data_IF_144201900614
#
_entry.id   IF_144201900614
#
_cell.length_a   1.000
_cell.length_b   1.000
_cell.length_c   1.000
_cell.angle_alpha   90.00
_cell.angle_beta   90.00
_cell.angle_gamma   90.00
#
_symmetry.space_group_name_H-M   'P 1'
#
loop_
_entity.id
_entity.type
_entity.pdbx_description
1 polymer ?
#
# COMPACT_ATOMS: atom_id res chain seq x y z
N UNK A 1 -41.18 21.42 -13.69
CA UNK A 1 -40.25 20.69 -13.81
C UNK A 1 -39.80 20.27 -11.99
N UNK A 2 -39.76 19.01 -11.93
CA UNK A 2 -40.01 18.60 -10.38
C UNK A 2 -38.60 19.08 -9.58
N UNK A 3 -38.67 19.62 -8.23
CA UNK A 3 -37.18 20.00 -7.40
C UNK A 3 -36.62 19.14 -7.46
N UNK A 4 -36.87 17.84 -7.52
CA UNK A 4 -35.83 16.48 -7.46
C UNK A 4 -34.93 16.39 -8.44
N UNK A 5 -35.77 16.68 -10.00
CA UNK A 5 -35.00 16.46 -11.16
C UNK A 5 -34.30 17.24 -11.16
N UNK A 6 -34.22 19.16 -10.70
CA UNK A 6 -33.52 20.20 -10.90
C UNK A 6 -32.45 19.78 -10.03
N UNK A 7 -32.53 19.56 -8.92
CA UNK A 7 -31.39 19.07 -7.74
C UNK A 7 -30.20 17.73 -8.53
N UNK A 8 -30.78 17.03 -8.63
CA UNK A 8 -30.19 16.03 -9.73
C UNK A 8 -29.14 16.34 -11.02
N UNK A 9 -30.06 17.12 -11.67
CA UNK A 9 -29.27 17.85 -13.14
C UNK A 9 -27.94 19.19 -12.54
N UNK A 10 -28.75 19.40 -11.48
CA UNK A 10 -27.48 20.38 -11.12
C UNK A 10 -26.65 19.74 -10.64
N UNK A 11 -26.54 18.96 -9.69
CA UNK A 11 -25.52 17.95 -9.12
C UNK A 11 -24.24 16.82 -9.74
N UNK A 12 -25.67 16.35 -10.93
CA UNK A 12 -24.72 15.39 -12.13
C UNK A 12 -23.78 16.54 -13.39
N UNK A 13 -24.56 18.23 -13.45
CA UNK A 13 -23.48 18.95 -14.31
C UNK A 13 -22.30 19.49 -13.44
N UNK A 14 -22.93 19.84 -11.46
CA UNK A 14 -21.34 20.29 -11.16
C UNK A 14 -20.62 18.93 -10.99
N UNK A 15 -20.70 17.60 -10.68
CA UNK A 15 -20.15 16.54 -10.55
C UNK A 15 -19.08 16.28 -11.86
N UNK A 16 -20.03 16.39 -13.06
CA UNK A 16 -19.52 16.35 -14.27
C UNK A 16 -18.38 17.67 -13.88
N UNK A 17 -18.77 18.58 -13.81
CA UNK A 17 -17.94 19.58 -14.43
C UNK A 17 -16.60 19.94 -13.45
N UNK A 18 -16.90 19.19 -12.37
CA UNK A 18 -15.33 18.70 -10.74
C UNK A 18 -14.71 17.87 -11.39
N UNK A 19 -15.24 16.83 -11.98
CA UNK A 19 -14.55 15.88 -12.48
C UNK A 19 -13.79 15.10 -13.75
N UNK A 20 -15.27 15.51 -14.75
CA UNK A 20 -14.34 15.28 -16.23
C UNK A 20 -13.83 16.06 -16.51
N UNK A 21 -13.03 15.72 -18.05
CA UNK A 21 -12.21 16.62 -18.81
C UNK A 21 -13.00 17.60 -19.80
N UNK A 22 -12.45 19.25 -20.22
CA UNK A 22 -13.40 19.69 -20.82
C UNK A 22 -12.32 20.79 -21.79
N UNK A 23 -11.43 20.74 -21.84
CA UNK A 23 -10.30 20.73 -22.52
C UNK A 23 -9.58 19.84 -23.45
N UNK A 24 -8.93 19.45 -24.53
CA UNK A 24 -7.93 18.61 -25.52
C UNK A 24 -7.48 19.68 -26.17
N UNK A 25 -6.36 20.04 -25.52
CA UNK A 25 -4.55 21.08 -26.02
C UNK A 25 -3.61 19.67 -26.46
N UNK A 26 -3.82 19.71 -27.29
CA UNK A 26 -2.77 18.98 -28.22
C UNK A 26 -1.30 19.59 -29.35
N UNK A 27 -0.33 19.15 -28.06
CA UNK A 27 1.14 19.49 -28.21
C UNK A 27 1.76 19.26 -29.91
N UNK A 28 2.61 20.09 -30.44
CA UNK A 28 3.29 20.09 -31.93
C UNK A 28 3.94 18.89 -31.67
N UNK A 29 4.49 18.07 -30.61
CA UNK A 29 4.96 16.63 -30.36
C UNK A 29 5.07 15.46 -30.81
N UNK A 30 3.61 15.41 -31.92
CA UNK A 30 3.09 14.57 -32.66
C UNK A 30 1.86 13.29 -32.18
N UNK A 31 1.30 13.87 -30.94
CA UNK A 31 0.07 13.93 -30.34
C UNK A 31 0.33 13.98 -29.17
N UNK A 32 0.99 14.00 -28.20
CA UNK A 32 0.83 14.20 -26.94
C UNK A 32 -0.46 15.21 -26.08
N UNK A 33 -1.68 15.06 -25.33
CA UNK A 33 -2.45 15.48 -25.57
C UNK A 33 -2.92 15.53 -23.46
N UNK A 34 -2.90 17.08 -23.50
CA UNK A 34 -3.63 17.73 -21.97
C UNK A 34 -4.68 17.41 -21.84
N UNK A 35 -5.80 17.02 -20.72
CA UNK A 35 -6.89 16.71 -20.46
C UNK A 35 -6.99 17.70 -18.90
N UNK A 36 -7.68 18.36 -19.05
CA UNK A 36 -8.01 19.33 -17.91
C UNK A 36 -9.39 19.35 -17.33
N UNK A 37 -9.79 19.42 -16.26
CA UNK A 37 -10.81 19.51 -14.96
C UNK A 37 -10.57 20.86 -14.07
N UNK A 38 -11.71 21.06 -13.32
CA UNK A 38 -11.56 22.32 -12.28
C UNK A 38 -10.58 21.75 -10.95
N UNK A 39 -10.33 20.25 -11.02
CA UNK A 39 -9.91 19.95 -9.73
C UNK A 39 -8.52 19.66 -9.81
N UNK A 40 -8.38 18.42 -11.69
CA UNK A 40 -7.02 18.44 -11.63
C UNK A 40 -6.75 18.57 -13.00
N UNK A 41 -5.64 17.76 -13.42
CA UNK A 41 -5.21 17.51 -15.18
C UNK A 41 -4.54 16.67 -15.33
N UNK A 42 -4.51 15.92 -16.38
CA UNK A 42 -3.44 14.84 -16.36
C UNK A 42 -3.33 14.65 -18.12
N UNK A 43 -1.95 14.55 -18.50
CA UNK A 43 -1.35 14.00 -19.59
C UNK A 43 -1.30 13.35 -20.36
N UNK A 44 -1.42 12.73 -21.35
CA UNK A 44 -1.10 11.68 -22.34
C UNK A 44 -0.37 11.76 -23.18
N UNK A 45 1.22 11.08 -23.20
CA UNK A 45 1.99 11.47 -23.89
C UNK A 45 2.06 10.43 -24.78
N UNK A 46 2.73 10.85 -26.15
CA UNK A 46 2.02 10.30 -27.55
C UNK A 46 3.42 8.88 -27.22
N UNK A 47 3.91 8.01 -27.77
CA UNK A 47 4.60 6.55 -27.30
C UNK A 47 5.86 7.41 -28.16
N UNK A 48 7.14 7.87 -27.45
CA UNK A 48 8.31 7.98 -27.47
C UNK A 48 9.25 6.55 -28.64
N UNK A 49 9.46 6.81 -29.21
CA UNK A 49 10.32 5.58 -30.38
C UNK A 49 11.18 5.56 -29.30
N UNK A 50 11.35 4.05 -29.08
CA UNK A 50 12.59 3.15 -28.09
C UNK A 50 12.01 2.68 -27.15
N UNK A 51 10.89 3.08 -26.38
CA UNK A 51 10.91 2.81 -25.08
C UNK A 51 10.01 1.46 -24.63
N UNK A 52 10.25 0.28 -24.52
CA UNK A 52 9.42 -0.82 -24.58
C UNK A 52 8.20 -0.68 -23.60
N UNK A 53 7.98 0.20 -22.59
CA UNK A 53 7.06 0.33 -21.63
C UNK A 53 7.32 1.56 -21.11
N UNK A 54 6.32 2.76 -20.83
CA UNK A 54 6.47 3.53 -20.04
C UNK A 54 4.67 4.37 -19.62
N UNK A 55 4.82 3.68 -18.06
CA UNK A 55 3.73 4.99 -17.84
C UNK A 55 4.30 5.71 -16.55
N UNK A 56 3.84 7.39 -16.32
CA UNK A 56 4.69 8.05 -15.77
C UNK A 56 2.92 8.58 -15.21
N UNK A 57 2.66 8.40 -14.21
CA UNK A 57 1.42 9.33 -13.30
C UNK A 57 2.17 10.31 -12.59
N UNK A 58 1.55 11.14 -12.68
CA UNK A 58 2.39 12.41 -11.37
C UNK A 58 1.05 13.35 -11.44
N UNK A 59 0.47 13.85 -9.86
CA UNK A 59 -0.29 14.90 -9.87
C UNK A 59 0.34 16.53 -9.19
N UNK A 60 0.31 17.50 -9.98
CA UNK A 60 0.64 18.50 -9.44
C UNK A 60 0.04 19.92 -9.72
N UNK A 61 -0.19 20.61 -8.59
CA UNK A 61 -0.66 22.01 -8.28
C UNK A 61 0.03 23.16 -9.79
N UNK A 62 -0.58 24.13 -10.39
CA UNK A 62 0.06 24.72 -12.08
C UNK A 62 1.45 25.15 -11.09
N UNK A 63 2.85 24.72 -12.05
CA UNK A 63 4.09 25.72 -12.59
C UNK A 63 5.02 25.09 -12.18
N UNK A 64 5.68 24.20 -13.65
CA UNK A 64 6.72 24.13 -13.94
C UNK A 64 6.86 22.92 -14.51
N UNK A 65 6.81 22.83 -15.98
CA UNK A 65 7.28 21.63 -17.40
C UNK A 65 8.62 21.91 -17.61
N UNK A 66 9.57 22.62 -17.13
CA UNK A 66 11.25 22.64 -17.57
C UNK A 66 11.48 21.58 -17.36
N UNK A 67 11.14 21.20 -15.89
CA UNK A 67 11.59 19.80 -15.31
C UNK A 67 11.83 18.30 -15.97
N UNK A 68 10.41 18.09 -17.05
CA UNK A 68 10.89 17.16 -17.27
C UNK A 68 11.58 16.84 -18.56
N UNK A 69 12.32 17.67 -19.03
CA UNK A 69 12.97 16.88 -20.52
C UNK A 69 14.57 16.41 -19.65
N UNK A 70 15.13 16.40 -18.21
CA UNK A 70 16.20 15.77 -17.71
C UNK A 70 15.70 14.42 -16.89
N UNK A 71 15.05 14.17 -16.90
CA UNK A 71 14.20 12.72 -16.51
C UNK A 71 14.13 11.64 -17.56
N UNK A 72 14.52 11.85 -18.68
CA UNK A 72 14.31 11.45 -19.88
C UNK A 72 15.74 10.68 -20.00
N UNK A 73 15.73 8.92 -19.90
CA UNK A 73 17.22 8.46 -20.38
C UNK A 73 17.97 8.52 -21.51
N UNK A 74 18.37 9.13 -21.06
CA UNK A 74 19.74 8.90 -22.60
C UNK A 74 20.80 7.51 -23.00
N UNK A 75 20.41 7.74 -24.21
CA UNK A 75 20.84 6.81 -25.18
C UNK A 75 22.81 6.16 -24.54
N UNK A 76 22.91 5.13 -23.85
CA UNK A 76 23.87 4.74 -23.46
C UNK A 76 24.82 5.25 -22.02
N UNK A 77 24.04 4.89 -21.23
CA UNK A 77 24.26 5.05 -19.83
C UNK A 77 24.79 3.56 -19.75
N UNK A 78 25.69 2.82 -19.09
CA UNK A 78 26.03 1.31 -18.96
C UNK A 78 26.10 1.02 -17.83
N UNK A 79 25.19 -0.38 -17.11
CA UNK A 79 25.38 -0.69 -15.67
C UNK A 79 26.60 -0.32 -14.94
N UNK A 80 26.60 -0.23 -13.53
CA UNK A 80 27.23 -0.23 -12.73
C UNK A 80 26.59 -0.38 -11.06
N UNK A 81 27.06 -1.79 -11.03
CA UNK A 81 27.27 -2.69 -10.11
C UNK A 81 25.81 -2.67 -8.59
N UNK A 82 25.39 -3.39 -8.15
CA UNK A 82 24.41 -2.74 -7.20
C UNK A 82 24.58 -3.45 -5.91
N UNK A 83 25.50 -3.90 -5.46
CA UNK A 83 25.68 -4.61 -3.84
C UNK A 83 26.41 -3.74 -2.61
N UNK A 84 26.03 -2.31 -2.61
CA UNK A 84 26.30 -1.85 -0.99
C UNK A 84 25.83 -1.04 -0.72
N UNK A 85 25.05 -1.14 0.85
CA UNK A 85 24.54 -0.24 1.46
C UNK A 85 24.71 0.94 2.12
N UNK A 86 24.81 1.98 2.33
CA UNK A 86 25.42 2.64 3.56
C UNK A 86 24.49 3.71 4.29
N UNK A 87 24.64 3.45 5.56
CA UNK A 87 23.71 4.60 6.73
C UNK A 87 24.47 5.12 7.31
N UNK A 88 23.94 6.83 7.83
CA UNK A 88 24.20 7.97 8.26
C UNK A 88 23.71 8.32 9.57
N UNK A 89 24.16 8.49 10.34
CA UNK A 89 23.28 9.55 11.56
C UNK A 89 23.97 10.17 12.06
N UNK A 90 23.72 11.90 12.18
CA UNK A 90 24.72 12.64 12.82
C UNK A 90 23.86 13.78 13.22
N UNK A 91 24.55 14.91 14.23
CA UNK A 91 23.82 15.49 15.08
C UNK A 91 23.27 16.92 14.82
N UNK A 92 23.46 17.74 13.60
CA UNK A 92 23.65 18.32 12.41
C UNK A 92 23.22 18.29 10.96
N UNK A 93 22.92 19.48 10.00
CA UNK A 93 21.14 19.06 9.19
C UNK A 93 21.03 17.54 8.64
N UNK A 94 21.79 16.18 9.06
CA UNK A 94 21.59 15.33 8.01
C UNK A 94 20.96 14.76 9.38
N UNK A 95 19.93 13.45 9.02
CA UNK A 95 19.59 12.64 9.88
C UNK A 95 19.02 11.38 8.76
N UNK A 96 19.83 10.18 9.15
CA UNK A 96 19.34 8.98 8.24
C UNK A 96 19.76 9.13 6.76
N UNK A 97 21.27 9.56 6.58
CA UNK A 97 21.36 8.93 4.83
C UNK A 97 21.98 7.78 4.46
N UNK A 98 20.91 7.15 3.40
CA UNK A 98 21.21 6.03 2.59
C UNK A 98 21.71 6.15 1.89
N UNK A 99 22.62 5.07 1.10
CA UNK A 99 23.27 5.10 0.04
C UNK A 99 22.20 3.28 -0.77
N UNK A 100 22.16 3.62 -1.52
CA UNK A 100 21.15 2.09 -2.00
C UNK A 100 21.06 2.36 -4.05
N UNK A 101 22.34 1.29 -3.98
CA UNK A 101 22.86 1.78 -5.32
C UNK A 101 23.76 3.13 -5.71
N UNK A 102 22.78 3.48 -6.82
CA UNK A 102 23.03 4.59 -6.96
C UNK A 102 22.28 5.85 -6.77
N UNK A 103 21.25 5.70 -5.89
CA UNK A 103 20.77 6.35 -5.05
C UNK A 103 20.88 6.84 -4.21
N UNK A 104 21.16 8.09 -3.52
CA UNK A 104 21.32 8.75 -2.26
C UNK A 104 19.97 9.21 -1.87
N UNK A 105 19.58 8.74 -0.68
CA UNK A 105 18.45 9.22 0.34
C UNK A 105 19.21 10.15 1.75
N UNK A 106 17.90 11.22 2.14
CA UNK A 106 18.78 11.90 3.43
C UNK A 106 17.75 12.60 4.11
N UNK A 107 17.27 13.04 5.52
CA UNK A 107 16.58 13.88 5.59
C UNK A 107 16.66 15.24 6.07
N UNK A 108 16.50 16.63 5.40
CA UNK A 108 16.06 17.95 6.21
C UNK A 108 15.79 19.00 5.06
N UNK A 109 14.85 19.60 5.48
CA UNK A 109 14.10 20.69 4.58
C UNK A 109 14.97 22.03 3.75
N UNK A 110 16.23 22.13 5.30
CA UNK A 110 16.68 23.58 4.98
C UNK A 110 17.93 23.62 4.31
N UNK A 111 18.38 22.82 3.67
CA UNK A 111 19.86 22.96 2.69
C UNK A 111 19.48 22.81 1.54
N UNK A 112 18.20 22.58 1.12
CA UNK A 112 18.11 22.40 -0.26
C UNK A 112 16.75 23.01 -0.32
N UNK A 113 16.48 23.94 -1.93
CA UNK A 113 15.18 23.88 -1.94
C UNK A 113 13.82 22.97 -2.60
N UNK A 114 14.49 21.76 -2.49
CA UNK A 114 13.92 20.91 -3.50
C UNK A 114 13.39 19.42 -2.63
N UNK A 115 12.74 19.94 -1.30
CA UNK A 115 12.39 18.53 -0.65
C UNK A 115 11.12 17.53 -1.08
N UNK A 116 10.90 16.45 -0.58
CA UNK A 116 9.74 15.57 -0.81
C UNK A 116 8.71 15.98 0.43
N UNK A 117 7.53 15.80 0.59
CA UNK A 117 6.34 16.47 1.10
C UNK A 117 7.22 15.80 3.05
N UNK A 118 7.93 15.03 3.13
CA UNK A 118 8.29 14.45 4.09
C UNK A 118 10.04 15.11 4.57
N UNK A 119 10.39 16.19 4.11
CA UNK A 119 11.61 16.67 4.40
C UNK A 119 12.79 15.96 4.13
N UNK A 120 12.43 15.26 3.40
CA UNK A 120 13.13 13.98 2.36
C UNK A 120 13.76 14.68 1.39
N UNK A 121 15.21 14.09 0.99
CA UNK A 121 15.57 14.50 -0.29
C UNK A 121 16.26 13.25 -1.00
N UNK A 122 16.11 13.08 -2.51
CA UNK A 122 16.56 12.11 -3.15
C UNK A 122 17.55 12.66 -4.50
N UNK A 123 18.60 12.16 -4.21
CA UNK A 123 19.54 12.32 -4.96
C UNK A 123 20.37 11.59 -5.76
N UNK A 124 20.35 11.51 -7.13
CA UNK A 124 21.47 10.25 -7.99
C UNK A 124 22.66 10.36 -7.55
N UNK A 125 23.64 9.52 -7.45
CA UNK A 125 24.75 9.39 -7.30
C UNK A 125 25.29 9.24 -8.46
N UNK A 126 25.90 10.24 -9.05
CA UNK A 126 26.54 10.47 -10.30
C UNK A 126 28.06 9.59 -10.41
N UNK A 127 28.57 9.46 -9.21
CA UNK A 127 29.92 9.01 -8.79
C UNK A 127 30.01 7.95 -7.36
N UNK A 128 30.28 6.80 -7.34
CA UNK A 128 31.19 6.23 -6.11
C UNK A 128 31.97 5.04 -6.46
N UNK A 129 33.34 5.87 -5.71
CA UNK A 129 34.45 5.53 -5.98
C UNK A 129 34.91 5.03 -4.33
N UNK A 130 35.17 3.61 -4.51
CA UNK A 130 36.30 3.25 -3.12
C UNK A 130 37.74 3.23 -2.98
N UNK A 131 38.76 3.65 -2.43
CA UNK A 131 39.39 4.42 -2.20
C UNK A 131 40.17 4.00 -0.40
N UNK A 132 40.39 2.29 -0.76
CA UNK A 132 41.32 2.05 0.28
C UNK A 132 40.21 1.27 0.91
N UNK A 133 39.78 1.49 2.60
CA UNK A 133 38.99 1.42 2.80
C UNK A 133 37.71 2.58 2.94
N UNK A 134 38.28 3.81 2.74
CA UNK A 134 37.16 5.00 2.71
C UNK A 134 36.33 4.62 1.10
N UNK A 135 34.85 5.69 0.83
CA UNK A 135 34.48 5.78 0.23
C UNK A 135 34.21 7.02 -0.22
N UNK A 136 34.57 7.48 -1.73
CA UNK A 136 34.02 9.22 -1.87
C UNK A 136 32.94 9.10 -2.89
N UNK A 137 31.79 9.64 -2.62
CA UNK A 137 30.70 9.46 -3.67
C UNK A 137 30.56 11.72 -4.72
N UNK A 138 30.05 11.20 -4.83
CA UNK A 138 29.63 12.55 -6.05
C UNK A 138 28.02 13.01 -6.82
N UNK A 139 27.11 13.63 -6.18
CA UNK A 139 26.16 14.03 -6.88
C UNK A 139 25.79 15.49 -7.05
N UNK A 140 24.67 15.63 -7.95
CA UNK A 140 24.64 16.72 -8.83
C UNK A 140 25.16 18.27 -7.85
N UNK A 141 25.42 18.40 -6.51
CA UNK A 141 25.85 19.88 -6.03
C UNK A 141 26.34 18.94 -4.65
N UNK A 142 26.58 18.30 -4.69
CA UNK A 142 27.63 17.33 -3.76
C UNK A 142 28.19 16.60 -3.61
N UNK A 143 29.50 16.77 -2.87
CA UNK A 143 30.56 16.07 -3.22
C UNK A 143 30.82 15.46 -1.74
N UNK A 144 31.28 14.16 -1.40
CA UNK A 144 31.61 13.72 -0.24
C UNK A 144 32.15 12.50 0.20
N UNK A 145 32.72 11.94 1.31
CA UNK A 145 33.46 11.18 1.60
C UNK A 145 32.63 10.14 2.61
N UNK A 146 33.44 8.67 3.02
CA UNK A 146 33.02 8.22 3.91
C UNK A 146 34.16 7.88 4.46
N UNK A 147 35.02 8.04 5.23
CA UNK A 147 36.02 7.77 6.04
C UNK A 147 35.56 6.84 7.02
N UNK A 148 36.80 5.80 6.97
CA UNK A 148 37.02 4.63 8.17
C UNK A 148 37.24 5.31 9.22
N UNK A 149 36.37 5.22 10.23
CA UNK A 149 36.76 6.06 11.39
C UNK A 149 35.49 5.79 12.61
N UNK A 150 35.96 5.24 13.39
CA UNK A 150 34.98 4.99 14.50
C UNK A 150 33.85 6.64 14.64
N UNK A 151 32.84 6.35 14.67
CA UNK A 151 31.95 7.56 14.88
C UNK A 151 31.29 7.14 16.37
N UNK A 152 30.99 7.99 16.74
CA UNK A 152 29.88 7.84 17.65
C UNK A 152 28.35 8.61 17.36
N UNK A 153 27.55 8.20 17.71
CA UNK A 153 25.96 8.65 17.45
C UNK A 153 26.02 9.71 18.80
N UNK A 154 24.89 11.48 18.68
CA UNK A 154 25.00 11.92 19.09
C UNK A 154 23.91 11.98 20.29
N UNK A 155 23.17 10.50 20.20
CA UNK A 155 21.84 10.48 21.07
C UNK A 155 21.48 9.39 21.97
N UNK A 156 22.51 8.30 22.04
CA UNK A 156 22.42 7.02 22.55
C UNK A 156 24.09 5.92 22.60
N UNK A 157 24.95 6.58 22.59
CA UNK A 157 25.99 5.92 22.96
C UNK A 157 26.54 4.60 21.39
N UNK A 158 25.62 4.79 20.46
CA UNK A 158 25.79 4.11 19.28
C UNK A 158 27.04 4.53 18.56
N UNK A 159 27.81 3.79 18.47
CA UNK A 159 29.21 3.23 17.91
C UNK A 159 28.91 2.74 16.46
N UNK A 160 29.47 3.77 15.23
CA UNK A 160 29.38 3.70 13.76
C UNK A 160 30.98 3.53 13.31
N UNK A 161 30.99 2.29 12.04
CA UNK A 161 31.76 2.12 11.46
C UNK A 161 32.99 3.39 10.68
N UNK A 162 32.02 4.52 10.09
CA UNK A 162 32.86 5.49 9.82
C UNK A 162 31.98 6.65 9.75
N UNK A 163 32.78 7.35 9.62
CA UNK A 163 32.48 9.05 9.74
C UNK A 163 32.39 9.81 8.18
N UNK A 164 30.95 10.26 8.06
CA UNK A 164 30.45 10.70 6.75
C UNK A 164 31.02 12.26 6.25
N UNK A 165 31.33 12.61 5.13
CA UNK A 165 31.83 14.24 5.20
C UNK A 165 31.24 14.57 3.69
N UNK A 166 30.91 15.49 3.94
CA UNK A 166 30.80 16.26 2.65
C UNK A 166 30.40 17.70 2.66
N UNK A 167 30.28 18.03 1.61
CA UNK A 167 30.74 19.81 1.50
C UNK A 167 29.64 20.33 0.03
N UNK A 168 29.04 20.90 0.81
CA UNK A 168 28.01 21.63 -0.20
C UNK A 168 28.33 22.94 -0.49
N UNK A 169 29.10 23.29 -1.78
CA UNK A 169 29.25 24.89 -2.05
C UNK A 169 30.64 24.79 -0.93
N UNK A 170 30.27 25.80 0.22
CA UNK A 170 31.65 26.48 0.45
C UNK A 170 31.52 25.65 2.10
N UNK A 171 30.18 25.48 2.60
CA UNK A 171 30.05 24.04 3.85
C UNK A 171 30.54 22.79 3.90
N UNK A 172 31.44 22.58 5.00
CA UNK A 172 32.00 21.16 5.45
C UNK A 172 30.19 20.31 6.27
N UNK A 173 30.02 19.53 6.37
CA UNK A 173 29.35 18.89 6.93
C UNK A 173 29.39 17.61 7.40
N UNK A 174 29.28 17.02 8.66
CA UNK A 174 29.66 15.65 9.21
C UNK A 174 28.85 14.83 9.82
N UNK A 175 29.12 13.54 9.79
CA UNK A 175 27.85 12.54 10.60
C UNK A 175 28.61 11.52 10.61
N UNK A 176 28.66 10.25 11.26
CA UNK A 176 28.41 8.57 11.36
C UNK A 176 27.90 7.89 10.23
N UNK A 177 28.45 7.31 10.20
CA UNK A 177 27.49 5.73 9.51
C UNK A 177 28.33 4.47 9.02
N UNK A 178 27.45 3.17 9.16
CA UNK A 178 27.73 2.32 8.90
C UNK A 178 27.92 1.34 7.52
N UNK A 179 28.47 0.20 7.24
CA UNK A 179 28.31 0.02 5.85
C UNK A 179 27.71 -1.56 6.24
N UNK A 180 26.67 -1.71 5.67
CA UNK A 180 25.80 -3.24 5.81
C UNK A 180 26.05 -3.75 4.72
N UNK A 181 27.11 -4.47 5.28
CA UNK A 181 27.50 -5.77 3.88
C UNK A 181 26.04 -6.72 4.50
N UNK A 182 25.65 -7.01 2.80
CA UNK A 182 24.78 -8.23 2.46
C UNK A 182 25.22 -9.52 3.17
N UNK A 183 25.34 -9.30 4.31
CA UNK A 183 25.33 -11.17 5.34
C UNK A 183 24.01 -10.98 5.63
N UNK A 184 23.98 -12.26 4.42
CA UNK A 184 22.94 -13.28 4.58
C UNK A 184 21.45 -12.86 4.69
N UNK A 185 20.57 -12.20 5.06
CA UNK A 185 19.28 -11.91 5.10
C UNK A 185 18.45 -12.35 3.97
N UNK A 186 18.82 -12.40 2.49
CA UNK A 186 18.74 -12.56 1.45
C UNK A 186 18.44 -13.80 0.79
N UNK A 187 19.74 -14.76 1.15
CA UNK A 187 19.95 -15.78 0.83
C UNK A 187 19.56 -16.94 0.91
N UNK A 188 18.38 -16.64 1.95
CA UNK A 188 17.89 -17.92 2.15
C UNK A 188 16.59 -18.29 2.56
N UNK A 189 15.42 -16.83 2.60
CA UNK A 189 13.96 -15.98 2.26
C UNK A 189 13.58 -16.57 0.73
N UNK A 190 12.37 -17.51 0.40
CA UNK A 190 12.47 -17.92 -0.24
C UNK A 190 11.40 -15.94 -0.32
N UNK A 191 11.08 -15.96 -1.86
CA UNK A 191 10.27 -14.86 -1.76
C UNK A 191 8.82 -15.18 -1.49
N UNK A 192 8.01 -14.23 -1.23
CA UNK A 192 6.49 -14.29 -0.90
C UNK A 192 6.21 -15.15 -2.56
N UNK A 193 5.10 -16.06 -2.37
CA UNK A 193 4.32 -16.27 -3.85
C UNK A 193 3.10 -15.87 -4.04
N UNK A 194 2.44 -15.62 -5.01
CA UNK A 194 1.30 -14.95 -5.16
C UNK A 194 0.54 -15.35 -6.33
N UNK A 195 -0.58 -15.55 -6.35
CA UNK A 195 -1.56 -15.43 -7.35
C UNK A 195 -2.83 -14.80 -7.40
N UNK A 196 -3.28 -14.42 -8.78
CA UNK A 196 -4.42 -13.83 -8.77
C UNK A 196 -5.72 -14.50 -9.22
N UNK A 197 -5.58 -16.02 -8.56
CA UNK A 197 -6.57 -16.71 -8.71
C UNK A 197 -7.33 -16.81 -10.11
N UNK A 198 -6.81 -16.56 -11.14
CA UNK A 198 -7.01 -16.50 -12.58
C UNK A 198 -7.43 -17.97 -13.03
N UNK A 199 -7.01 -19.28 -12.75
CA UNK A 199 -7.03 -20.68 -13.31
C UNK A 199 -7.66 -21.54 -12.27
N UNK A 200 -8.28 -22.16 -12.75
CA UNK A 200 -9.02 -23.15 -11.87
C UNK A 200 -8.66 -24.07 -10.96
N UNK A 201 -6.86 -24.11 -11.01
CA UNK A 201 -6.35 -25.11 -10.00
C UNK A 201 -6.03 -24.38 -8.76
N UNK A 202 -5.64 -22.95 -8.97
CA UNK A 202 -5.41 -22.57 -8.07
C UNK A 202 -7.06 -22.00 -7.25
N UNK A 203 -7.88 -21.75 -8.06
CA UNK A 203 -9.24 -21.66 -7.36
C UNK A 203 -9.57 -23.51 -6.60
N UNK A 204 -9.45 -24.20 -7.39
CA UNK A 204 -9.42 -25.38 -6.24
C UNK A 204 -8.95 -25.63 -5.43
N UNK A 205 -7.71 -25.61 -5.37
CA UNK A 205 -6.75 -25.59 -4.00
C UNK A 205 -7.49 -24.48 -3.24
N UNK A 206 -7.91 -23.58 -2.92
CA UNK A 206 -8.36 -22.19 -2.13
C UNK A 206 -9.63 -23.00 -1.96
N UNK A 207 -10.08 -23.38 -2.74
CA UNK A 207 -12.28 -23.96 -2.36
C UNK A 207 -11.32 -25.25 -1.35
N UNK A 208 -10.39 -26.70 -1.87
CA UNK A 208 -10.62 -27.04 -0.94
C UNK A 208 -9.93 -27.24 0.26
N UNK A 209 -9.32 -25.76 0.71
CA UNK A 209 -8.21 -25.31 1.96
C UNK A 209 -9.50 -24.64 2.75
N UNK A 210 -10.35 -23.47 2.36
CA UNK A 210 -11.32 -23.30 2.45
C UNK A 210 -12.76 -24.02 3.58
N UNK A 211 -12.85 -25.17 2.51
CA UNK A 211 -13.78 -26.36 2.98
C UNK A 211 -13.15 -27.13 4.58
N UNK A 212 -12.25 -26.68 5.22
CA UNK A 212 -11.38 -27.62 5.99
C UNK A 212 -12.05 -26.65 7.12
N UNK A 213 -12.30 -25.51 7.25
CA UNK A 213 -12.83 -24.35 8.02
C UNK A 213 -13.66 -23.96 8.63
N UNK A 214 -14.75 -25.15 8.36
CA UNK A 214 -16.66 -24.83 8.66
C UNK A 214 -16.97 -23.77 8.08
N UNK A 215 -16.08 -23.17 6.95
CA UNK A 215 -17.09 -21.88 6.16
C UNK A 215 -18.24 -22.54 5.45
N UNK A 216 -19.56 -22.08 4.89
CA UNK A 216 -20.19 -22.54 4.32
C UNK A 216 -20.22 -22.56 2.97
N UNK A 217 -20.62 -23.60 2.17
CA UNK A 217 -20.10 -23.36 0.62
C UNK A 217 -21.18 -22.18 -0.18
N UNK A 218 -21.88 -22.11 0.24
CA UNK A 218 -22.50 -21.01 -0.02
C UNK A 218 -21.98 -18.94 0.17
N UNK A 219 -20.77 -19.31 1.11
CA UNK A 219 -19.66 -17.95 1.51
C UNK A 219 -18.83 -18.16 0.25
N UNK A 220 -17.98 -19.42 -0.01
CA UNK A 220 -17.28 -20.26 -0.31
C UNK A 220 -17.57 -19.84 -1.88
N UNK A 221 -18.62 -19.98 -2.67
CA UNK A 221 -19.74 -19.56 -3.58
C UNK A 221 -19.45 -18.19 -4.29
N UNK A 222 -19.92 -17.16 -3.05
CA UNK A 222 -20.17 -15.99 -3.35
C UNK A 222 -18.39 -15.36 -3.48
N UNK A 223 -17.79 -16.13 -2.60
CA UNK A 223 -16.14 -15.60 -2.80
C UNK A 223 -15.49 -16.00 -4.22
N UNK A 224 -15.95 -16.99 -4.83
CA UNK A 224 -15.61 -17.27 -6.26
C UNK A 224 -16.27 -16.40 -7.31
N UNK A 225 -17.60 -16.43 -6.87
CA UNK A 225 -18.57 -15.38 -7.58
C UNK A 225 -17.71 -14.12 -7.81
N UNK A 226 -16.95 -13.40 -6.95
CA UNK A 226 -16.54 -12.08 -6.92
C UNK A 226 -14.96 -12.33 -7.41
N UNK A 227 -14.33 -13.58 -7.52
CA UNK A 227 -12.70 -13.66 -8.32
C UNK A 227 -13.53 -13.38 -9.58
N UNK A 228 -14.27 -14.56 -10.06
CA UNK A 228 -14.71 -14.88 -11.48
C UNK A 228 -15.21 -13.22 -11.83
N UNK A 229 -16.66 -12.66 -11.64
CA UNK A 229 -16.52 -11.84 -11.89
C UNK A 229 -15.70 -10.56 -12.11
N UNK A 230 -14.58 -9.96 -11.13
CA UNK A 230 -13.59 -9.19 -11.47
C UNK A 230 -12.83 -9.70 -12.55
N UNK A 231 -12.01 -10.91 -12.73
CA UNK A 231 -11.11 -11.58 -13.63
C UNK A 231 -12.01 -11.20 -14.96
N UNK A 232 -13.28 -11.81 -14.72
CA UNK A 232 -14.05 -11.61 -15.98
C UNK A 232 -14.10 -10.00 -16.67
N UNK A 233 -14.48 -9.07 -15.78
CA UNK A 233 -14.05 -7.70 -16.16
C UNK A 233 -12.75 -6.90 -16.56
N UNK A 234 -12.03 -7.41 -16.03
CA UNK A 234 -10.57 -7.10 -16.43
C UNK A 234 -9.43 -7.57 -17.15
N UNK A 235 -10.07 -8.66 -17.36
CA UNK A 235 -8.86 -9.76 -18.61
C UNK A 235 -7.88 -10.36 -17.77
N UNK A 236 -6.76 -10.31 -18.45
CA UNK A 236 -5.52 -10.96 -18.00
C UNK A 236 -4.78 -10.36 -18.05
N UNK A 237 -4.39 -8.93 -18.65
CA UNK A 237 -3.23 -7.50 -17.88
C UNK A 237 -3.26 -7.38 -17.27
N UNK A 238 -1.95 -7.38 -16.60
CA UNK A 238 -1.23 -7.26 -15.69
C UNK A 238 -1.49 -8.39 -14.36
N UNK A 239 -2.52 -9.28 -14.27
CA UNK A 239 -2.73 -10.72 -13.43
C UNK A 239 -1.50 -11.89 -13.78
N UNK A 240 -1.28 -12.57 -12.70
CA UNK A 240 -0.69 -14.02 -12.83
C UNK A 240 -1.23 -14.79 -14.29
N UNK A 241 -0.66 -15.11 -15.40
CA UNK A 241 -1.28 -16.69 -15.85
C UNK A 241 -1.65 -17.94 -14.85
N UNK A 242 -2.17 -17.78 -13.91
CA UNK A 242 -2.19 -18.56 -13.06
C UNK A 242 -1.02 -19.12 -12.48
N UNK A 243 -1.07 -19.76 -11.30
CA UNK A 243 -0.33 -19.97 -10.43
C UNK A 243 0.09 -19.20 -9.50
N UNK A 244 1.32 -19.94 -8.93
CA UNK A 244 1.91 -18.63 -7.71
C UNK A 244 3.19 -18.50 -8.51
N UNK A 245 3.57 -16.84 -8.59
CA UNK A 245 4.71 -16.41 -8.87
C UNK A 245 5.06 -15.56 -7.65
N UNK A 246 6.63 -15.39 -7.76
CA UNK A 246 7.15 -14.08 -6.57
C UNK A 246 6.61 -12.88 -6.71
N UNK A 247 6.77 -12.82 -5.43
CA UNK A 247 6.08 -11.15 -4.84
C UNK A 247 7.27 -10.60 -5.18
N UNK A 248 7.74 -10.04 -6.31
CA UNK A 248 8.83 -8.85 -6.36
C UNK A 248 8.68 -7.42 -6.09
N UNK A 249 7.31 -6.74 -6.31
CA UNK A 249 6.34 -5.87 -6.12
C UNK A 249 5.99 -5.24 -4.46
N UNK A 250 6.54 -4.86 -4.15
CA UNK A 250 5.51 -4.57 -2.54
C UNK A 250 4.75 -3.24 -2.38
N UNK A 251 4.97 -2.52 -3.77
CA UNK A 251 3.91 -1.24 -3.79
C UNK A 251 2.60 -1.41 -3.69
N UNK A 252 1.58 -0.54 -2.79
CA UNK A 252 0.31 -1.00 -2.68
C UNK A 252 -0.56 -1.30 -3.80
N UNK A 253 -0.59 -0.16 -5.09
CA UNK A 253 -1.22 -0.70 -6.25
C UNK A 253 -0.65 -2.00 -6.59
N UNK A 254 0.21 -2.59 -6.74
CA UNK A 254 1.37 -4.00 -7.29
C UNK A 254 2.12 -3.46 -8.29
N UNK A 255 2.01 -2.54 -8.84
CA UNK A 255 2.22 -2.16 -10.10
C UNK A 255 0.75 -2.64 -11.13
N UNK A 256 -0.17 -3.09 -10.53
CA UNK A 256 -1.58 -3.39 -11.79
C UNK A 256 -1.85 -2.25 -12.15
N UNK A 257 -2.20 -2.37 -14.02
CA UNK A 257 -2.93 -1.39 -14.67
C UNK A 257 -4.33 -0.92 -13.97
N UNK A 258 -5.08 0.21 -14.01
CA UNK A 258 -5.76 0.71 -13.82
C UNK A 258 -7.24 0.27 -14.15
N UNK A 259 -8.14 -0.69 -13.55
CA UNK A 259 -9.11 -1.36 -13.46
C UNK A 259 -10.30 -0.70 -13.88
N UNK A 260 -10.53 0.80 -13.35
CA UNK A 260 -11.70 1.06 -13.23
C UNK A 260 -12.57 1.02 -14.20
N UNK A 261 -12.30 1.55 -15.36
CA UNK A 261 -13.04 1.93 -16.87
C UNK A 261 -13.46 0.12 -16.81
N UNK A 262 -12.65 -0.91 -16.89
CA UNK A 262 -13.12 -1.78 -17.16
C UNK A 262 -14.27 -2.30 -16.46
N UNK A 263 -14.51 -1.96 -15.17
CA UNK A 263 -15.01 -2.52 -14.35
C UNK A 263 -16.76 -1.33 -14.32
N UNK A 264 -16.32 0.02 -14.75
CA UNK A 264 -17.53 0.61 -15.03
C UNK A 264 -17.99 -0.06 -16.24
N UNK A 265 -17.68 -0.29 -16.84
CA UNK A 265 -18.35 -1.02 -18.32
C UNK A 265 -19.19 -1.98 -18.22
N UNK A 266 -18.48 -2.92 -16.75
CA UNK A 266 -19.55 -4.17 -16.64
C UNK A 266 -20.48 -3.63 -15.97
N UNK A 267 -20.84 -2.82 -15.01
CA UNK A 267 -21.80 -2.55 -14.23
C UNK A 267 -21.47 -1.29 -13.62
N UNK A 268 -21.66 0.09 -14.21
CA UNK A 268 -21.72 0.97 -13.73
C UNK A 268 -22.36 1.35 -12.30
N UNK A 269 -23.18 0.64 -11.74
CA UNK A 269 -23.92 0.95 -10.08
C UNK A 269 -22.95 0.66 -9.45
N UNK A 270 -22.55 -0.65 -9.82
CA UNK A 270 -21.12 -2.08 -9.02
C UNK A 270 -19.98 -1.42 -8.97
N UNK A 271 -19.68 -0.62 -7.56
CA UNK A 271 -17.95 -0.29 -7.55
C UNK A 271 -17.24 -1.09 -7.37
N UNK A 272 -17.71 -2.30 -7.18
CA UNK A 272 -16.78 -3.82 -6.96
C UNK A 272 -17.03 -4.38 -5.02
N UNK A 273 -16.02 -5.02 -4.74
CA UNK A 273 -15.20 -5.45 -3.39
C UNK A 273 -14.27 -5.86 -3.34
N UNK A 274 -14.48 -5.01 -2.08
CA UNK A 274 -12.83 -4.88 -1.06
C UNK A 274 -12.74 -5.68 -0.24
N UNK A 275 -11.46 -5.55 0.56
CA UNK A 275 -11.26 -6.18 1.31
C UNK A 275 -12.25 -6.62 2.78
N UNK A 276 -13.21 -5.86 3.15
CA UNK A 276 -14.15 -6.25 4.03
C UNK A 276 -15.36 -6.76 3.78
N UNK A 277 -15.86 -6.18 2.37
CA UNK A 277 -16.91 -7.15 2.08
C UNK A 277 -16.42 -8.71 1.59
N UNK A 278 -15.17 -8.96 0.84
CA UNK A 278 -14.59 -10.12 0.71
C UNK A 278 -14.07 -10.60 1.64
N UNK A 279 -13.62 -10.29 2.89
CA UNK A 279 -12.89 -11.30 4.23
C UNK A 279 -14.46 -11.65 4.82
N UNK A 280 -15.23 -10.54 5.24
CA UNK A 280 -16.39 -10.92 5.52
C UNK A 280 -17.46 -11.87 5.05
N UNK A 281 -17.46 -12.08 4.12
CA UNK A 281 -18.40 -13.13 3.17
C UNK A 281 -17.75 -14.43 3.75
N UNK A 282 -15.98 -14.18 3.86
CA UNK A 282 -15.86 -15.77 4.14
C UNK A 282 -15.88 -16.25 5.71
N UNK A 283 -15.60 -15.29 6.95
CA UNK A 283 -15.66 -15.57 8.36
C UNK A 283 -17.27 -15.25 9.00
N UNK A 284 -18.02 -14.67 8.30
CA UNK A 284 -19.17 -14.03 8.63
C UNK A 284 -19.89 -14.96 9.69
N UNK A 285 -20.01 -16.30 9.40
CA UNK A 285 -20.59 -17.43 9.84
C UNK A 285 -19.70 -18.02 10.95
N UNK A 286 -18.59 -17.61 11.38
CA UNK A 286 -17.34 -17.75 12.34
C UNK A 286 -16.95 -16.74 13.37
N UNK A 287 -18.06 -15.91 13.11
CA UNK A 287 -18.14 -14.39 14.20
C UNK A 287 -19.45 -14.48 14.81
N UNK A 288 -19.35 -14.56 15.96
CA UNK A 288 -20.32 -14.04 16.60
C UNK A 288 -20.69 -12.62 16.78
N UNK A 289 -21.52 -11.90 16.72
CA UNK A 289 -22.36 -10.40 16.72
C UNK A 289 -23.78 -10.24 17.31
N UNK A 290 -23.78 -9.68 18.62
CA UNK A 290 -25.06 -9.62 19.03
C UNK A 290 -25.83 -8.57 19.40
N UNK A 291 -24.82 -7.11 19.75
CA UNK A 291 -25.24 -5.84 20.13
C UNK A 291 -25.23 -5.16 18.45
N UNK A 292 -26.15 -5.35 18.01
CA UNK A 292 -26.01 -4.72 16.40
C UNK A 292 -26.07 -2.69 17.03
N UNK A 293 -25.29 -2.18 15.67
CA UNK A 293 -25.00 -0.76 15.50
C UNK A 293 -25.24 -0.26 14.27
N UNK A 294 -26.22 0.60 14.41
CA UNK A 294 -26.79 1.51 12.62
C UNK A 294 -25.60 2.37 12.64
N UNK A 295 -24.99 2.69 13.41
CA UNK A 295 -24.30 4.40 13.34
C UNK A 295 -23.31 3.77 12.50
N UNK A 296 -23.50 4.84 11.28
CA UNK A 296 -22.83 4.61 9.93
C UNK A 296 -21.47 5.83 10.29
N UNK A 297 -20.56 5.15 10.02
CA UNK A 297 -19.47 5.56 9.77
C UNK A 297 -19.28 5.98 8.60
N UNK A 298 -18.85 7.33 7.74
CA UNK A 298 -18.70 7.80 6.53
C UNK A 298 -17.90 6.86 5.64
N UNK A 299 -16.71 6.12 6.37
CA UNK A 299 -15.81 5.08 5.99
C UNK A 299 -16.48 3.69 5.27
N UNK A 300 -17.63 3.39 5.78
CA UNK A 300 -18.31 2.18 5.17
C UNK A 300 -19.40 2.84 4.06
N UNK A 301 -19.23 3.97 3.62
CA UNK A 301 -20.45 4.45 2.49
C UNK A 301 -19.92 3.72 1.39
N UNK A 302 -18.92 3.48 1.18
CA UNK A 302 -18.32 2.67 -0.53
C UNK A 302 -19.15 1.13 -0.01
N UNK A 303 -18.82 0.62 1.15
CA UNK A 303 -19.25 -0.68 0.99
C UNK A 303 -20.97 -0.75 1.34
N UNK A 304 -21.27 -0.19 1.74
CA UNK A 304 -23.06 0.08 1.75
C UNK A 304 -23.06 -0.14 0.52
N UNK A 305 -23.08 1.20 -0.46
CA UNK A 305 -22.87 0.92 -2.13
C UNK A 305 -22.96 -0.34 -2.93
N UNK A 306 -21.85 -0.83 -2.41
CA UNK A 306 -21.38 -2.13 -3.06
C UNK A 306 -22.10 -2.90 -2.75
N UNK A 307 -22.72 -3.55 -1.72
CA UNK A 307 -23.40 -4.25 -0.87
C UNK A 307 -24.95 -4.28 -1.60
N UNK A 308 -25.41 -3.23 -1.69
CA UNK A 308 -26.51 -2.46 -2.00
C UNK A 308 -27.14 -2.97 -3.54
N UNK A 309 -25.99 -2.31 -4.40
CA UNK A 309 -25.98 -2.90 -5.56
C UNK A 309 -25.06 -4.40 -6.29
N UNK A 310 -24.62 -4.91 -5.62
CA UNK A 310 -24.28 -6.12 -6.33
C UNK A 310 -25.43 -6.35 -6.82
N UNK A 311 -24.92 -7.64 -7.76
CA UNK A 311 -25.82 -8.43 -8.80
C UNK A 311 -26.26 -9.38 -7.96
N UNK A 312 -26.42 -9.57 -7.08
CA UNK A 312 -27.04 -10.98 -6.38
C UNK A 312 -26.96 -10.46 -4.91
N UNK A 313 -28.35 -10.81 -4.14
CA UNK A 313 -27.87 -10.37 -2.76
C UNK A 313 -27.13 -11.46 -1.56
N UNK A 314 -26.10 -10.89 -1.64
CA UNK A 314 -25.16 -11.24 -0.91
C UNK A 314 -25.15 -11.09 0.56
N UNK A 315 -26.03 -9.88 1.27
CA UNK A 315 -26.46 -10.38 2.88
C UNK A 315 -27.50 -9.62 2.79
N UNK A 316 -28.55 -10.62 3.59
CA UNK A 316 -29.54 -10.27 4.40
C UNK A 316 -29.00 -9.22 5.52
N UNK A 317 -30.78 -8.38 5.77
CA UNK A 317 -30.66 -7.12 6.02
C UNK A 317 -29.75 -7.70 8.07
N UNK A 318 -29.89 -8.18 8.12
CA UNK A 318 -29.19 -9.23 9.55
C UNK A 318 -27.71 -9.39 9.37
N UNK A 319 -27.00 -9.55 8.13
CA UNK A 319 -25.83 -9.72 7.99
C UNK A 319 -25.41 -8.19 7.78
N UNK A 320 -26.19 -7.78 7.20
CA UNK A 320 -25.51 -5.82 6.76
C UNK A 320 -24.74 -5.08 7.95
N UNK A 321 -26.49 -5.54 9.17
CA UNK A 321 -26.36 -4.75 10.63
C UNK A 321 -25.05 -5.42 11.01
N UNK A 322 -24.64 -6.78 10.87
CA UNK A 322 -22.98 -7.52 11.37
C UNK A 322 -22.40 -6.72 10.87
N UNK A 323 -21.88 -6.74 9.50
CA UNK A 323 -21.08 -5.94 8.77
C UNK A 323 -21.04 -4.56 9.12
N UNK A 324 -21.79 -3.94 9.40
CA UNK A 324 -21.96 -2.60 9.81
C UNK A 324 -20.88 -2.31 10.98
N UNK A 325 -21.37 -3.05 12.25
CA UNK A 325 -21.05 -3.40 13.11
C UNK A 325 -19.37 -3.70 13.64
N UNK A 326 -19.27 -5.04 12.60
CA UNK A 326 -17.77 -5.22 12.89
C UNK A 326 -16.65 -4.61 12.02
N UNK A 327 -17.73 -3.48 11.39
CA UNK A 327 -16.13 -2.26 11.18
C UNK A 327 -16.57 -1.44 11.29
N UNK A 328 -17.73 -0.86 12.21
CA UNK A 328 -17.46 0.64 12.67
C UNK A 328 -16.04 1.42 13.03
N UNK A 329 -16.17 2.17 12.67
CA UNK A 329 -14.91 3.37 13.21
C UNK A 329 -15.52 3.52 14.87
N UNK A 330 -13.61 2.85 15.79
CA UNK A 330 -14.38 2.69 17.34
C UNK A 330 -13.17 4.06 17.91
N UNK A 331 -14.12 5.41 18.76
CA UNK A 331 -13.66 6.45 18.82
C UNK A 331 -12.37 6.19 19.90
N UNK A 332 -11.26 7.25 19.77
CA UNK A 332 -10.16 6.57 20.36
C UNK A 332 -9.75 8.65 19.91
N UNK A 333 -8.57 8.50 21.66
CA UNK A 333 -8.15 9.56 21.65
C UNK A 333 -7.02 9.85 20.62
N UNK A 334 -6.40 11.26 20.47
CA UNK A 334 -4.91 11.21 19.69
C UNK A 334 -3.80 11.12 20.16
N UNK A 335 -3.39 9.89 20.22
CA UNK A 335 -2.15 9.18 20.80
C UNK A 335 -1.56 8.50 19.72
N UNK A 336 -0.56 8.14 20.46
CA UNK A 336 0.59 7.58 19.71
C UNK A 336 0.51 5.83 20.35
N UNK A 337 -0.12 6.04 21.49
CA UNK A 337 -0.18 4.66 22.68
C UNK A 337 -0.96 3.52 21.78
N UNK A 338 -0.28 2.73 21.39
CA UNK A 338 -1.02 1.43 20.75
C UNK A 338 -1.85 1.24 22.23
N UNK A 339 -1.42 0.80 23.26
CA UNK A 339 -2.06 0.36 24.87
C UNK A 339 -3.25 0.47 24.89
N UNK A 340 -3.71 2.05 24.70
CA UNK A 340 -5.09 2.74 24.43
C UNK A 340 -5.13 2.06 23.73
N UNK A 341 -5.08 2.01 22.13
CA UNK A 341 -5.86 1.76 21.15
C UNK A 341 -6.41 0.50 21.23
N UNK A 342 -5.31 -0.74 21.93
CA UNK A 342 -5.72 -1.86 22.43
C UNK A 342 -6.91 -2.30 23.31
N UNK A 343 -6.57 -1.07 24.13
CA UNK A 343 -8.38 -1.19 25.01
C UNK A 343 -9.22 -0.96 24.36
N UNK A 344 -9.50 0.56 23.86
CA UNK A 344 -10.69 0.41 22.96
C UNK A 344 -11.47 -0.21 21.89
N UNK A 345 -10.41 -1.08 21.61
CA UNK A 345 -10.86 -2.12 20.68
C UNK A 345 -11.22 -3.02 21.26
N UNK A 346 -10.34 -3.48 22.31
CA UNK A 346 -11.22 -4.76 23.30
C UNK A 346 -12.34 -4.85 23.53
N UNK A 347 -12.72 -2.57 24.57
CA UNK A 347 -13.89 -2.34 24.95
C UNK A 347 -15.20 -2.73 23.70
N UNK A 348 -14.96 -1.81 22.63
CA UNK A 348 -16.10 -2.25 21.69
C UNK A 348 -16.48 -3.73 21.08
N UNK A 349 -15.28 -4.92 21.42
CA UNK A 349 -16.02 -5.90 21.10
C UNK A 349 -16.46 -6.55 22.19
N UNK A 350 -16.30 -6.53 23.67
CA UNK A 350 -16.95 -6.47 24.42
C UNK A 350 -18.01 -6.03 24.23
N UNK A 351 -18.44 -4.90 24.29
CA UNK A 351 -19.63 -4.28 23.97
C UNK A 351 -20.46 -4.99 23.34
N UNK A 352 -20.19 -4.89 21.78
CA UNK A 352 -20.57 -5.58 20.61
C UNK A 352 -21.20 -7.47 20.66
N UNK A 353 -20.83 -7.99 21.83
CA UNK A 353 -20.60 -9.37 21.52
C UNK A 353 -19.79 -10.36 20.58
N UNK A 354 -18.11 -9.40 20.17
CA UNK A 354 -18.05 -9.60 18.91
C UNK A 354 -16.87 -10.93 19.76
N UNK A 355 -16.84 -12.26 18.71
CA UNK A 355 -16.58 -13.13 19.08
C UNK A 355 -16.42 -14.19 18.08
N UNK A 356 -14.71 -14.59 17.94
CA UNK A 356 -14.31 -15.48 16.85
C UNK A 356 -14.48 -16.89 17.35
N UNK A 357 -15.11 -17.74 16.58
CA UNK A 357 -15.41 -19.68 16.53
C UNK A 357 -14.79 -19.72 15.58
N UNK A 358 -13.71 -19.58 15.28
CA UNK A 358 -12.77 -20.46 14.14
C UNK A 358 -11.88 -21.74 14.66
N UNK A 359 -11.80 -22.39 13.40
CA UNK A 359 -11.02 -23.39 14.33
C UNK A 359 -9.90 -23.13 13.87
N UNK A 360 -8.80 -23.91 14.76
CA UNK A 360 -7.33 -23.70 15.10
C UNK A 360 -6.52 -23.62 13.03
N UNK A 361 -5.74 -22.70 12.73
CA UNK A 361 -5.38 -22.56 11.53
C UNK A 361 -6.25 -21.77 10.80
N UNK A 362 -7.35 -21.50 11.02
CA UNK A 362 -7.84 -19.88 10.63
C UNK A 362 -7.76 -18.84 11.72
N UNK A 363 -7.13 -17.90 10.38
CA UNK A 363 -7.35 -16.61 11.19
C UNK A 363 -7.90 -15.26 10.25
N UNK A 364 -8.48 -14.28 10.95
CA UNK A 364 -9.10 -13.33 9.92
C UNK A 364 -7.90 -11.84 10.80
N UNK A 365 -7.37 -11.86 9.38
CA UNK A 365 -5.82 -10.76 9.59
C UNK A 365 -6.37 -9.51 9.80
N UNK A 366 -6.52 -8.30 10.59
CA UNK A 366 -6.95 -6.79 10.38
C UNK A 366 -6.09 -5.98 10.86
N UNK A 367 -6.02 -5.45 9.68
CA UNK A 367 -4.80 -4.26 10.53
C UNK A 367 -5.62 -2.67 10.68
N UNK A 368 -5.08 -2.26 11.45
CA UNK A 368 -5.85 -1.35 12.35
C UNK A 368 -5.08 -0.02 12.06
N UNK A 369 -5.71 0.99 11.95
CA UNK A 369 -5.57 2.56 11.53
C UNK A 369 -5.95 3.35 12.20
N UNK A 370 -5.23 4.53 12.54
CA UNK A 370 -5.69 5.40 13.37
C UNK A 370 -6.00 6.84 12.31
N UNK A 371 -7.47 7.26 12.46
CA UNK A 371 -7.25 8.42 11.54
C UNK A 371 -8.09 10.07 12.77
N UNK A 372 -6.90 11.18 12.39
CA UNK A 372 -6.93 12.11 13.33
C UNK A 372 -8.02 12.95 13.30
N UNK A 373 -8.82 12.72 11.50
CA UNK A 373 -9.79 13.70 11.41
C UNK A 373 -11.02 13.28 12.00
N UNK A 374 -11.03 11.89 12.18
CA UNK A 374 -12.46 11.86 12.79
C UNK A 374 -12.21 11.02 14.44
N UNK A 375 -10.68 10.74 15.11
CA UNK A 375 -10.53 10.58 16.25
C UNK A 375 -10.87 9.06 15.82
N UNK A 376 -10.99 8.30 15.18
CA UNK A 376 -10.96 6.98 15.15
C UNK A 376 -10.13 5.98 14.79
N UNK A 377 -10.50 4.55 15.16
CA UNK A 377 -9.98 3.26 14.85
C UNK A 377 -10.66 2.69 14.21
N UNK A 378 -9.77 2.38 12.72
CA UNK A 378 -10.83 1.58 11.69
C UNK A 378 -9.93 0.46 11.05
N UNK A 379 -10.45 -0.49 10.51
CA UNK A 379 -9.76 -1.73 9.96
C UNK A 379 -9.16 -1.07 8.50
N UNK A 380 -8.31 -0.91 8.72
CA UNK A 380 -7.83 -0.09 6.71
C UNK A 380 -7.75 -0.74 5.82
N UNK A 381 -7.01 -2.08 6.70
CA UNK A 381 -6.87 -3.69 5.93
C UNK A 381 -7.63 -4.84 6.26
N UNK A 382 -7.78 -5.86 5.61
CA UNK A 382 -8.55 -7.25 6.51
C UNK A 382 -8.48 -8.31 5.18
N UNK A 383 -8.14 -9.70 6.07
CA UNK A 383 -7.61 -10.60 5.03
C UNK A 383 -8.02 -11.75 5.35
N UNK A 384 -8.06 -13.08 4.99
CA UNK A 384 -8.22 -14.20 5.45
C UNK A 384 -7.35 -15.19 5.50
N UNK A 385 -6.40 -15.53 6.83
CA UNK A 385 -5.18 -16.37 7.08
C UNK A 385 -5.32 -18.19 6.91
N UNK A 386 -5.11 -18.99 6.50
CA UNK A 386 -5.10 -20.04 6.05
C UNK A 386 -3.80 -21.45 6.32
N UNK A 387 -4.12 -21.76 7.39
CA UNK A 387 -2.74 -23.03 7.41
C UNK A 387 -3.57 -24.07 6.54
N UNK A 388 -2.13 -24.68 5.75
CA UNK A 388 -2.70 -25.60 4.82
C UNK A 388 -1.25 -26.17 4.24
N UNK A 389 -1.09 -27.66 4.37
CA UNK A 389 0.22 -28.41 4.07
C UNK A 389 1.34 -27.84 5.42
N UNK A 390 1.49 -27.69 5.78
CA UNK A 390 2.53 -26.65 6.24
C UNK A 390 3.17 -25.08 5.78
N UNK A 391 2.47 -24.56 5.40
CA UNK A 391 2.31 -23.44 5.23
C UNK A 391 1.32 -22.41 5.17
N UNK A 392 1.07 -21.31 5.17
CA UNK A 392 -0.41 -20.09 5.26
C UNK A 392 -0.34 -19.69 4.20
N UNK A 393 -1.94 -19.38 3.77
CA UNK A 393 -2.21 -19.01 2.57
C UNK A 393 -3.11 -17.78 3.33
N UNK A 394 -2.78 -16.63 2.49
CA UNK A 394 -3.21 -15.22 3.01
C UNK A 394 -4.42 -15.03 1.69
N UNK A 395 -6.08 -14.94 1.75
CA UNK A 395 -6.54 -14.56 0.89
C UNK A 395 -6.82 -13.24 0.99
N UNK A 396 -6.22 -11.83 0.09
CA UNK A 396 -6.34 -10.70 0.17
C UNK A 396 -7.67 -10.41 -0.87
N UNK A 397 -7.81 -9.40 -0.63
CA UNK A 397 -8.49 -7.85 -1.78
C UNK A 397 -8.30 -6.67 -1.35
N UNK A 398 -7.64 -5.99 -1.70
CA UNK A 398 -6.99 -4.76 -1.06
C UNK A 398 -8.14 -3.52 -1.19
N UNK A 399 -8.03 -3.34 -2.42
CA UNK A 399 -9.19 -2.18 -2.33
C UNK A 399 -10.45 -3.30 -3.70
N UNK A 400 -11.52 -2.40 -4.31
CA UNK A 400 -12.81 -2.55 -4.96
C UNK A 400 -11.53 -3.18 -6.55
N UNK A 401 -10.73 -2.09 -7.15
CA UNK A 401 -10.31 -2.17 -8.49
C UNK A 401 -8.98 -2.61 -8.68
N UNK A 402 -8.26 -3.25 -7.22
CA UNK A 402 -7.20 -4.24 -7.13
C UNK A 402 -7.88 -5.56 -7.40
N UNK A 403 -6.59 -6.70 -8.10
CA UNK A 403 -6.97 -7.95 -8.24
C UNK A 403 -7.07 -8.68 -6.84
N UNK A 404 -7.58 -9.32 -6.58
CA UNK A 404 -7.50 -11.07 -5.35
C UNK A 404 -6.43 -11.45 -5.60
N UNK A 405 -6.37 -11.62 -4.58
CA UNK A 405 -4.60 -11.98 -4.41
C UNK A 405 -4.49 -13.42 -3.42
N UNK A 406 -3.76 -14.51 -3.61
CA UNK A 406 -3.52 -15.62 -2.62
C UNK A 406 -2.41 -16.01 -2.62
N UNK A 407 -1.80 -15.17 -1.49
CA UNK A 407 -0.38 -15.39 -0.91
C UNK A 407 0.27 -16.14 0.07
N UNK A 408 1.62 -16.81 -0.42
CA UNK A 408 1.91 -17.66 0.38
C UNK A 408 2.40 -17.34 1.50
N UNK A 409 3.03 -17.65 2.84
CA UNK A 409 3.92 -17.61 3.51
C UNK A 409 4.12 -18.84 3.69
N UNK A 410 6.04 -19.46 4.12
CA UNK A 410 5.90 -20.67 4.86
C UNK A 410 6.03 -20.53 6.25
N UNK A 411 6.05 -19.63 6.91
CA UNK A 411 6.31 -18.78 8.36
C UNK A 411 5.09 -17.89 8.72
N UNK A 412 4.35 -17.95 9.62
CA UNK A 412 3.11 -16.76 10.24
C UNK A 412 3.89 -15.72 10.26
N UNK A 413 5.47 -15.87 11.10
CA UNK A 413 6.18 -14.18 10.89
C UNK A 413 6.27 -13.54 9.58
N UNK A 414 6.10 -14.22 8.67
CA UNK A 414 6.00 -13.52 7.29
C UNK A 414 4.49 -12.70 6.72
N UNK A 415 3.90 -13.11 7.41
CA UNK A 415 2.93 -11.98 7.62
C UNK A 415 2.42 -10.78 8.05
N UNK A 416 3.62 -10.72 9.34
CA UNK A 416 3.96 -9.07 9.61
C UNK A 416 5.03 -8.38 9.13
N UNK A 417 5.80 -9.38 8.16
CA UNK A 417 7.31 -8.50 7.10
C UNK A 417 6.40 -8.08 6.00
N UNK A 418 5.15 -9.22 5.55
CA UNK A 418 4.60 -8.91 4.24
C UNK A 418 3.71 -7.36 4.69
N UNK A 419 2.90 -7.58 5.81
CA UNK A 419 1.86 -6.16 6.04
C UNK A 419 2.73 -5.22 6.20
N UNK A 420 3.94 -4.90 7.01
CA UNK A 420 4.99 -3.54 7.11
C UNK A 420 5.12 -3.11 6.23
N UNK A 421 6.03 -4.12 4.50
CA UNK A 421 6.53 -3.70 3.80
C UNK A 421 5.55 -3.37 2.45
N UNK A 422 4.62 -3.51 2.76
CA UNK A 422 3.36 -3.00 1.77
C UNK A 422 2.20 -2.04 2.26
N UNK A 423 2.20 -1.94 3.60
CA UNK A 423 1.23 -0.97 4.55
C UNK A 423 2.05 -0.01 5.46
N UNK A 424 3.10 -0.27 6.14
CA UNK A 424 3.39 0.15 7.22
C UNK A 424 3.55 1.38 7.62
N UNK A 425 3.28 3.01 6.46
CA UNK A 425 3.74 3.46 6.12
C UNK A 425 2.32 4.39 5.98
N UNK A 426 1.52 3.94 6.61
CA UNK A 426 -0.26 4.42 6.62
C UNK A 426 0.08 5.15 7.55
N UNK A 427 0.74 6.40 8.02
CA UNK A 427 0.55 7.00 9.75
C UNK A 427 0.47 8.54 8.87
N UNK A 428 -0.15 9.37 10.06
CA UNK A 428 0.29 10.65 9.89
C UNK A 428 1.59 11.04 11.58
N UNK A 429 1.84 12.29 11.11
CA UNK A 429 2.90 12.27 12.45
C UNK A 429 1.97 13.03 13.53
N UNK A 430 0.73 12.67 14.11
CA UNK A 430 0.41 12.77 15.00
C UNK A 430 -0.63 11.54 15.48
N UNK A 431 -0.54 10.55 14.14
CA UNK A 431 -1.44 8.56 14.89
C UNK A 431 -0.48 8.03 15.16
N UNK A 432 -1.43 6.71 15.42
CA UNK A 432 -0.48 5.54 16.19
C UNK A 432 0.29 4.98 14.97
N UNK A 433 1.53 4.43 14.78
CA UNK A 433 1.82 2.92 13.28
C UNK A 433 0.78 2.36 13.33
N UNK A 434 0.23 2.51 12.30
CA UNK A 434 -0.48 0.54 12.25
C UNK A 434 0.05 -0.26 12.60
N UNK A 435 -1.11 -1.33 13.28
CA UNK A 435 -1.05 -2.96 13.84
C UNK A 435 -1.62 -3.96 13.39
N UNK A 436 -1.02 -4.82 13.44
CA UNK A 436 -1.78 -6.26 13.43
C UNK A 436 -2.57 -6.87 14.57
N UNK A 437 -3.99 -7.42 14.09
CA UNK A 437 -4.55 -7.67 14.83
C UNK A 437 -5.03 -9.51 14.45
N UNK A 438 -5.16 -10.44 14.98
CA UNK A 438 -5.93 -11.80 14.95
C UNK A 438 -7.03 -12.11 15.59
N UNK A 439 -8.17 -12.38 14.54
CA UNK A 439 -9.11 -13.15 15.32
C UNK A 439 -9.72 -12.10 16.74
N UNK A 440 -9.24 -10.63 17.11
CA UNK A 440 -9.63 -9.68 17.71
C UNK A 440 -8.32 -9.85 18.55
N UNK A 441 -7.79 -10.24 18.55
CA UNK A 441 -6.63 -9.94 19.86
C UNK A 441 -5.20 -9.45 18.94
N UNK A 442 -4.26 -8.80 19.45
CA UNK A 442 -3.02 -8.69 19.15
C UNK A 442 -2.20 -9.18 18.52
N UNK A 443 -1.79 -9.07 17.37
CA UNK A 443 -1.29 -10.28 16.15
C UNK A 443 0.37 -10.20 17.04
N UNK A 444 0.78 -11.86 17.37
CA UNK A 444 1.98 -12.05 18.03
C UNK A 444 2.55 -12.34 16.82
N UNK A 445 3.63 -11.85 17.02
CA UNK A 445 5.09 -12.21 16.04
C UNK A 445 6.15 -13.01 17.35
N UNK A 446 5.89 -14.60 16.55
CA UNK A 446 6.94 -15.68 17.65
C UNK A 446 7.86 -14.85 17.19
N UNK A 447 9.11 -14.71 18.56
CA UNK A 447 9.87 -14.18 18.31
C UNK A 447 11.39 -14.92 18.10
#
# INVERSE_FOLDING_TARGET
MNKKIISTIIFILLFGILFFPYNIETYKDGGTKIYSSLTYQYIKFNTLEGCKASKLEFAFTKKDYKYFESLLCKKGESEKDPNLKFFAYGAEPFWNIKITGNQLEYGNPNLFSETNPKGHIYMEIEKLEKQGEDFIFKAKNLEGKFVKEECHGDGKGDLYDYKVIFTNKNAEYKGCGSVEKQENFLKNKKPFSYSNITDQKTQNFIKNTLKKYNISEKNIQYYFYYVDYFNDAVGKEGLTNGNFKDITNFSRDGGYPMYLEKLEKKNFDFGGTNCRITSFTLFKDLVNIENLTDKASLILNFDKSSIDNFPKKIFDETEKKKFLTFFAGIPTPLTKDKQVHLKNIKKYFKEHNIKFNTKPGFSVISMINHDDLDNILFIGHIGILLESEGKFVFLEKLSFDLPYQAVIFDKKSQVHEYFMKKYGDMTTPETADPFLMENGEEFEVEK
#
